data_IF_681358275296
#
_entry.id   IF_681358275296
#
_cell.length_a   1.000
_cell.length_b   1.000
_cell.length_c   1.000
_cell.angle_alpha   90.00
_cell.angle_beta   90.00
_cell.angle_gamma   90.00
#
_symmetry.space_group_name_H-M   'P 1'
#
loop_
_entity.id
_entity.type
_entity.pdbx_description
1 polymer ?
#
# COMPACT_ATOMS: atom_id res chain seq x y z
N UNK A 1 -17.56 -25.64 -12.67
CA UNK A 1 -16.64 -25.20 -13.71
C UNK A 1 -16.71 -23.67 -13.59
N UNK A 2 -17.71 -22.79 -13.29
CA UNK A 2 -16.96 -21.63 -12.52
C UNK A 2 -16.12 -20.84 -11.89
N UNK A 3 -15.79 -21.78 -10.52
CA UNK A 3 -14.81 -21.50 -9.74
C UNK A 3 -13.66 -21.58 -10.21
N UNK A 4 -13.36 -22.97 -11.48
CA UNK A 4 -12.15 -23.04 -11.75
C UNK A 4 -11.51 -21.91 -12.70
N UNK A 5 -12.73 -21.66 -13.34
CA UNK A 5 -12.68 -20.43 -14.88
C UNK A 5 -12.16 -19.11 -13.60
N UNK A 6 -12.65 -18.97 -12.96
CA UNK A 6 -12.60 -17.69 -12.16
C UNK A 6 -11.03 -17.52 -11.29
N UNK A 7 -10.74 -18.16 -10.91
CA UNK A 7 -9.06 -18.69 -10.24
C UNK A 7 -8.12 -18.52 -11.32
N UNK A 8 -8.22 -19.26 -13.09
CA UNK A 8 -8.01 -18.99 -13.59
C UNK A 8 -7.74 -17.75 -14.21
N UNK A 9 -8.31 -16.53 -14.60
CA UNK A 9 -8.67 -15.30 -14.34
C UNK A 9 -8.11 -14.60 -13.69
N UNK A 10 -7.84 -14.42 -12.13
CA UNK A 10 -7.53 -13.99 -11.08
C UNK A 10 -5.72 -14.50 -11.64
N UNK A 11 -5.79 -15.70 -11.71
CA UNK A 11 -4.02 -15.87 -11.77
C UNK A 11 -2.96 -15.05 -13.05
N UNK A 12 -4.25 -15.23 -14.35
CA UNK A 12 -3.87 -14.43 -15.39
C UNK A 12 -3.73 -12.77 -15.36
N UNK A 13 -4.69 -12.53 -14.47
CA UNK A 13 -4.63 -10.83 -13.93
C UNK A 13 -3.42 -10.42 -13.00
N UNK A 14 -3.50 -11.16 -11.97
CA UNK A 14 -2.17 -11.02 -11.02
C UNK A 14 -0.57 -11.18 -12.11
N UNK A 15 -0.42 -12.02 -12.70
CA UNK A 15 0.74 -11.70 -13.64
C UNK A 15 0.98 -10.62 -14.74
N UNK A 16 0.03 -10.15 -15.03
CA UNK A 16 -0.91 -9.14 -16.19
C UNK A 16 -0.22 -7.60 -14.70
N UNK A 17 -0.90 -7.30 -13.52
CA UNK A 17 -0.25 -6.60 -12.94
C UNK A 17 1.00 -6.52 -12.55
N UNK A 18 1.71 -8.05 -12.36
CA UNK A 18 2.64 -8.01 -11.82
C UNK A 18 3.78 -7.61 -13.05
N UNK A 19 3.58 -7.84 -13.84
CA UNK A 19 4.55 -7.12 -15.44
C UNK A 19 4.33 -5.54 -14.92
N UNK A 20 3.29 -4.64 -15.19
CA UNK A 20 3.06 -3.58 -15.05
C UNK A 20 3.47 -3.11 -13.77
N UNK A 21 3.52 -3.55 -12.55
CA UNK A 21 4.54 -3.10 -11.53
C UNK A 21 6.02 -3.43 -11.85
N UNK A 22 6.23 -4.20 -12.26
CA UNK A 22 7.61 -4.18 -12.56
C UNK A 22 8.53 -3.03 -13.52
N UNK A 23 7.05 -2.57 -14.15
CA UNK A 23 7.45 -1.72 -15.47
C UNK A 23 7.63 -0.12 -14.44
N UNK A 24 6.39 0.13 -14.20
CA UNK A 24 6.29 1.49 -13.16
C UNK A 24 5.36 0.84 -11.83
N UNK A 25 5.92 1.12 -10.89
CA UNK A 25 4.64 0.43 -9.70
C UNK A 25 3.83 2.14 -9.63
N UNK A 26 2.59 1.95 -9.34
CA UNK A 26 1.23 2.90 -9.10
C UNK A 26 0.67 2.32 -7.86
N UNK A 27 -0.55 3.33 -7.59
CA UNK A 27 -1.17 2.75 -6.40
C UNK A 27 -2.25 2.03 -7.26
N UNK A 28 -2.99 2.36 -7.88
CA UNK A 28 -3.67 1.90 -8.39
C UNK A 28 -3.94 0.62 -8.82
N UNK A 29 -2.32 -0.22 -9.29
CA UNK A 29 -1.76 -1.49 -9.49
C UNK A 29 -1.75 -2.19 -7.94
N UNK A 30 -1.19 -1.48 -6.99
CA UNK A 30 -1.09 -2.49 -6.09
C UNK A 30 -2.79 -2.31 -5.07
N UNK A 31 -3.67 -1.62 -5.30
CA UNK A 31 -4.90 -1.83 -5.04
C UNK A 31 -5.77 -2.56 -5.51
N UNK A 32 -5.60 -3.02 -6.69
CA UNK A 32 -6.20 -4.16 -8.06
C UNK A 32 -5.38 -5.41 -7.35
N UNK A 33 -4.06 -5.54 -7.46
CA UNK A 33 -3.66 -6.47 -6.88
C UNK A 33 -3.55 -7.65 -5.58
N UNK A 34 -3.68 -6.59 -4.30
CA UNK A 34 -3.90 -6.38 -3.22
C UNK A 34 -5.78 -6.71 -3.22
N UNK A 35 -6.11 -6.88 -3.74
CA UNK A 35 -7.93 -6.71 -3.64
C UNK A 35 -8.51 -7.97 -4.61
N UNK A 36 -7.07 -8.60 -5.64
CA UNK A 36 -7.55 -8.92 -6.64
C UNK A 36 -8.28 -10.62 -6.54
N UNK A 37 -8.63 -11.12 -5.00
CA UNK A 37 -9.12 -12.40 -5.06
C UNK A 37 -10.40 -11.95 -3.90
N UNK A 38 -11.84 -12.21 -4.27
CA UNK A 38 -12.73 -11.95 -3.40
C UNK A 38 -12.58 -12.70 -2.31
N UNK A 39 -13.23 -12.45 -1.29
CA UNK A 39 -12.95 -13.10 0.06
C UNK A 39 -11.02 -13.42 0.44
N UNK A 40 -10.02 -12.68 0.61
CA UNK A 40 -8.90 -12.43 0.87
C UNK A 40 -8.83 -11.93 2.61
N UNK A 41 -8.36 -12.66 3.67
CA UNK A 41 -8.52 -12.39 4.73
C UNK A 41 -7.52 -10.91 4.83
N UNK A 42 -7.09 -9.84 5.67
CA UNK A 42 -6.30 -8.84 5.78
C UNK A 42 -4.68 -9.60 5.52
N UNK A 43 -4.42 -10.49 5.80
CA UNK A 43 -3.02 -11.12 6.20
C UNK A 43 -3.00 -11.80 4.77
N UNK A 44 -3.64 -11.59 3.63
CA UNK A 44 -3.76 -12.64 2.50
C UNK A 44 -3.26 -11.40 1.98
N UNK A 45 -3.91 -10.45 2.13
CA UNK A 45 -3.67 -8.75 1.43
C UNK A 45 -2.24 -8.32 1.76
N UNK A 46 -1.99 -8.16 2.65
CA UNK A 46 -0.73 -7.90 3.65
C UNK A 46 0.42 -8.81 2.77
N UNK A 47 0.33 -10.26 2.46
CA UNK A 47 1.15 -11.14 1.76
C UNK A 47 1.75 -10.97 0.10
N UNK A 48 0.22 -10.16 -0.41
CA UNK A 48 0.57 -9.68 -1.53
C UNK A 48 1.06 -8.41 -1.59
N UNK A 49 0.71 -7.64 -0.80
CA UNK A 49 1.90 -6.23 -0.83
C UNK A 49 3.55 -6.46 -0.46
N UNK A 50 3.41 -7.05 0.36
CA UNK A 50 5.01 -8.09 0.60
C UNK A 50 5.69 -8.45 -0.56
N UNK A 51 4.49 -8.91 -1.59
CA UNK A 51 4.99 -9.60 -3.23
C UNK A 51 5.30 -9.02 -3.59
N UNK A 52 4.35 -7.57 -4.28
CA UNK A 52 4.79 -6.28 -4.98
C UNK A 52 6.50 -5.74 -4.31
N UNK A 53 6.10 -5.68 -2.98
CA UNK A 53 7.24 -5.25 -2.40
C UNK A 53 8.77 -5.86 -2.87
N UNK A 54 8.74 -7.11 -2.86
CA UNK A 54 9.83 -7.89 -3.21
C UNK A 54 10.05 -7.82 -5.28
N UNK A 55 8.77 -7.70 -5.93
CA UNK A 55 9.72 -7.66 -7.43
C UNK A 55 10.03 -6.12 -7.39
N UNK A 56 9.75 -4.89 -6.67
CA UNK A 56 10.51 -3.47 -6.47
C UNK A 56 10.87 -3.07 -5.45
N UNK A 57 12.11 -3.86 -5.08
CA UNK A 57 12.54 -3.55 -3.79
C UNK A 57 12.89 -1.90 -3.47
N UNK A 58 13.24 -0.97 -2.45
CA UNK A 58 13.25 0.20 -2.62
C UNK A 58 12.96 0.97 -3.09
N UNK A 59 11.63 1.11 -3.21
CA UNK A 59 10.47 1.91 -4.06
C UNK A 59 9.53 2.65 -3.19
N UNK A 60 9.13 3.64 -3.03
CA UNK A 60 8.16 4.35 -2.48
C UNK A 60 7.03 3.73 -2.56
N UNK A 61 6.49 3.85 -3.80
CA UNK A 61 5.36 2.76 -3.84
C UNK A 61 4.96 1.65 -3.18
N UNK A 62 5.78 0.84 -3.21
CA UNK A 62 6.29 -0.73 -2.43
C UNK A 62 5.65 -0.74 -1.01
N UNK A 63 6.66 0.06 -0.95
CA UNK A 63 6.64 0.64 0.71
C UNK A 63 5.11 1.00 0.88
N UNK A 64 4.71 2.10 0.19
CA UNK A 64 2.91 2.50 0.44
C UNK A 64 2.31 1.38 0.82
N UNK A 65 2.48 0.59 -0.32
CA UNK A 65 1.50 -0.78 -0.54
C UNK A 65 1.80 -1.68 0.96
N UNK A 66 2.76 -2.39 1.00
CA UNK A 66 3.08 -2.61 2.11
C UNK A 66 2.30 -1.88 3.67
N UNK A 67 2.56 -0.64 3.60
CA UNK A 67 2.18 0.22 4.65
C UNK A 67 0.51 0.24 5.01
N UNK A 68 0.07 0.21 3.81
CA UNK A 68 -1.66 -0.03 3.79
C UNK A 68 -2.03 -1.36 4.36
N UNK A 69 -1.68 -2.06 3.53
CA UNK A 69 -1.75 -3.32 3.89
C UNK A 69 -1.46 -3.72 5.41
N UNK A 70 -0.51 -3.21 6.00
CA UNK A 70 -0.74 -3.80 7.15
C UNK A 70 -1.04 -3.11 8.81
N UNK A 71 -1.64 -1.97 8.00
CA UNK A 71 -2.36 -0.77 8.78
C UNK A 71 -3.64 -1.93 8.68
N UNK A 72 -4.30 -2.33 7.56
CA UNK A 72 -5.47 -2.73 7.41
C UNK A 72 -5.62 -4.28 8.15
N UNK A 73 -4.02 -5.33 8.86
CA UNK A 73 -4.04 -5.88 9.68
C UNK A 73 -3.38 -5.97 10.97
N UNK A 74 -3.36 -4.30 11.40
CA UNK A 74 -3.15 -4.12 12.49
C UNK A 74 -1.61 -4.79 13.10
N UNK A 75 -0.60 -4.43 12.31
CA UNK A 75 0.26 -4.81 12.03
C UNK A 75 1.15 -3.31 11.78
N UNK A 76 1.08 -2.42 13.34
CA UNK A 76 1.19 -0.92 13.07
C UNK A 76 2.95 -0.73 13.58
N UNK A 77 3.67 -1.53 13.54
CA UNK A 77 4.74 -1.71 13.69
C UNK A 77 5.45 -1.62 11.83
N UNK A 78 4.68 -2.57 11.53
CA UNK A 78 5.32 -2.84 9.79
C UNK A 78 5.03 -1.22 9.25
N UNK A 79 3.38 -1.31 9.61
CA UNK A 79 2.59 0.04 8.78
C UNK A 79 3.40 1.29 8.73
N UNK A 80 4.18 1.89 10.19
CA UNK A 80 4.75 2.73 10.40
C UNK A 80 6.35 2.58 10.11
N UNK A 81 7.22 1.57 9.54
CA UNK A 81 8.38 1.50 9.32
C UNK A 81 8.63 1.66 7.83
N UNK A 82 7.42 1.09 7.07
CA UNK A 82 7.10 1.44 5.52
C UNK A 82 6.73 2.54 5.00
N UNK A 83 5.85 3.03 6.02
CA UNK A 83 5.67 4.69 5.87
C UNK A 83 6.70 5.34 5.85
N UNK A 84 7.19 5.58 7.21
CA UNK A 84 8.24 6.39 7.17
C UNK A 84 9.43 6.15 5.52
N UNK A 85 9.97 4.89 5.41
CA UNK A 85 10.54 4.03 4.28
C UNK A 85 9.77 4.45 2.96
N UNK A 86 8.85 5.08 2.89
CA UNK A 86 8.38 5.71 1.54
C UNK A 86 8.66 6.96 1.65
N UNK A 87 8.59 7.64 2.68
CA UNK A 87 8.89 9.50 3.16
C UNK A 87 10.60 9.11 2.70
N UNK A 88 11.15 8.64 3.15
CA UNK A 88 12.74 8.83 2.67
C UNK A 88 13.13 8.64 1.33
N UNK A 89 12.06 7.80 0.73
CA UNK A 89 12.60 7.55 -0.68
C UNK A 89 11.82 8.78 -1.56
N UNK A 90 10.90 9.02 -1.28
CA UNK A 90 10.08 9.79 -1.93
C UNK A 90 9.16 10.78 -1.20
N UNK A 91 9.21 12.07 -0.65
CA UNK A 91 7.69 12.63 0.05
C UNK A 91 6.66 13.13 -0.40
N UNK A 92 5.70 12.08 0.16
CA UNK A 92 4.67 12.62 -0.27
C UNK A 92 3.33 12.21 0.39
N UNK A 93 2.05 12.76 0.12
CA UNK A 93 1.25 13.18 1.06
C UNK A 93 0.57 11.91 1.31
N UNK A 94 0.75 11.00 0.88
CA UNK A 94 -0.65 9.83 1.29
C UNK A 94 0.59 8.99 2.51
N UNK A 95 1.76 9.46 2.61
CA UNK A 95 2.63 8.60 3.48
C UNK A 95 2.74 9.15 4.67
N UNK A 96 1.90 10.41 4.88
CA UNK A 96 2.11 11.38 6.40
C UNK A 96 0.05 11.01 6.53
N UNK A 97 -0.29 11.12 5.84
CA UNK A 97 -1.75 10.46 6.18
C UNK A 97 -1.53 9.31 6.69
N UNK A 98 -0.70 8.16 5.86
CA UNK A 98 -0.94 6.96 6.64
C UNK A 98 -0.73 7.20 7.97
N UNK A 99 0.79 7.51 8.36
CA UNK A 99 1.16 7.96 9.67
C UNK A 99 0.16 8.28 10.64
N UNK A 100 -0.27 9.48 10.18
CA UNK A 100 -1.61 9.78 11.08
C UNK A 100 -2.68 8.71 10.98
N UNK A 101 -3.28 8.08 10.38
CA UNK A 101 -4.23 7.08 10.55
C UNK A 101 -3.69 5.78 11.66
N UNK A 102 -2.29 5.80 11.20
CA UNK A 102 -1.27 4.66 12.35
C UNK A 102 -1.55 4.88 14.03
N UNK A 103 -1.16 6.50 13.58
CA UNK A 103 -1.28 7.09 15.11
C UNK A 103 -2.39 7.14 16.12
N UNK A 104 -3.69 7.45 15.21
CA UNK A 104 -5.10 7.43 15.91
C UNK A 104 -5.49 6.18 15.95
N UNK A 105 -5.20 4.63 14.92
CA UNK A 105 -5.75 3.71 15.33
C UNK A 105 -4.64 2.96 16.71
N UNK A 106 -3.53 3.37 16.98
CA UNK A 106 -2.30 2.27 17.39
C UNK A 106 -2.78 3.24 19.21
N UNK A 107 -2.83 4.51 18.99
CA UNK A 107 -2.10 5.77 20.40
C UNK A 107 -3.27 6.47 20.61
N UNK A 108 -4.19 6.91 19.82
CA UNK A 108 -5.13 7.59 19.94
C UNK A 108 -4.36 9.11 20.23
N UNK A 109 -2.87 9.91 19.68
CA UNK A 109 -2.52 10.80 20.31
C UNK A 109 -3.03 11.75 19.67
N UNK A 110 -4.26 12.28 19.70
CA UNK A 110 -5.00 14.06 18.81
C UNK A 110 -3.47 14.59 18.47
N UNK A 111 -2.94 14.82 19.28
CA UNK A 111 -1.68 16.22 19.40
C UNK A 111 -0.79 15.85 17.82
N UNK A 112 -0.22 14.27 17.65
CA UNK A 112 0.49 13.83 16.84
C UNK A 112 0.11 13.65 15.47
N UNK A 113 -1.08 12.99 15.47
CA UNK A 113 -2.28 12.96 14.56
C UNK A 113 -2.40 14.52 13.57
N UNK A 114 -2.71 15.87 14.53
CA UNK A 114 -2.55 17.00 13.92
C UNK A 114 -1.22 17.23 13.24
N UNK A 115 -0.17 17.15 14.20
CA UNK A 115 1.21 17.29 13.33
C UNK A 115 1.37 16.30 12.18
N UNK A 116 1.09 15.20 12.01
CA UNK A 116 1.22 14.55 10.79
C UNK A 116 0.62 15.09 9.60
N UNK A 117 -0.91 15.42 9.98
CA UNK A 117 -2.49 16.17 9.11
C UNK A 117 -1.30 17.22 8.64
N UNK A 118 -0.61 18.14 9.74
CA UNK A 118 -0.15 19.30 9.03
C UNK A 118 1.06 19.35 8.10
N UNK A 119 1.75 18.17 8.34
CA UNK A 119 3.02 17.84 7.16
C UNK A 119 2.27 17.20 5.86
N UNK A 120 1.46 16.61 6.31
CA UNK A 120 0.60 15.62 4.69
C UNK A 120 0.41 17.63 3.44
N UNK A 121 -0.22 18.07 4.29
CA UNK A 121 -0.59 19.49 3.26
C UNK A 121 0.46 20.05 2.81
N UNK A 122 1.95 20.04 3.55
CA UNK A 122 2.53 20.55 2.62
C UNK A 122 3.51 19.65 1.95
N UNK A 123 3.25 18.29 1.53
CA UNK A 123 3.61 17.41 1.12
C UNK A 123 3.39 17.25 -0.59
N UNK A 124 4.04 17.16 -1.64
CA UNK A 124 4.05 16.45 -2.70
C UNK A 124 2.79 15.72 -2.60
N UNK A 125 1.98 15.42 -4.08
CA UNK A 125 0.65 14.95 -4.26
C UNK A 125 1.46 13.39 -4.41
N UNK A 126 0.86 12.68 -3.99
CA UNK A 126 0.16 11.02 -4.64
C UNK A 126 0.75 10.91 -5.88
N UNK A 127 1.70 10.29 -6.95
CA UNK A 127 1.85 9.73 -8.32
C UNK A 127 0.12 9.39 -8.42
N UNK A 128 -0.30 10.12 -9.15
CA UNK A 128 -1.68 10.00 -10.53
C UNK A 128 -1.65 9.30 -11.28
N UNK A 129 -2.25 8.69 -12.78
CA UNK A 129 -2.29 8.65 -14.16
C UNK A 129 -2.71 9.90 -14.52
N UNK A 130 -1.48 10.59 -14.91
CA UNK A 130 -2.28 11.34 -15.84
C UNK A 130 -2.91 11.16 -17.38
N UNK A 131 -3.92 11.71 -17.29
CA UNK A 131 -4.80 11.47 -18.85
C UNK A 131 -4.20 12.22 -19.56
#
# INVERSE_FOLDING_TARGET
>A
ADLVIRQNDVRKGSKILEAAWKAEPHPDIAELYTHARPGDAVLDRLNRARKLQELKRNHAESSMAVARAALDAQDFATARREAEAAIRMDRREGAYLLLADIEEAETGDQGKVRQLLSKAVRAPRDPAWVA
#
